data_IF_903121654668
#
_entry.id   IF_903121654668
#
_cell.length_a   1.000
_cell.length_b   1.000
_cell.length_c   1.000
_cell.angle_alpha   90.00
_cell.angle_beta   90.00
_cell.angle_gamma   90.00
#
_symmetry.space_group_name_H-M   'P 1'
#
loop_
_entity.id
_entity.type
_entity.pdbx_description
1 polymer ?
#
# COMPACT_ATOMS: atom_id res chain seq x y z
N UNK A 1 -19.93 22.44 31.97
CA UNK A 1 -18.82 22.94 31.32
C UNK A 1 -17.53 22.47 31.77
N UNK A 2 -17.54 21.67 30.51
CA UNK A 2 -15.90 20.62 31.17
C UNK A 2 -14.56 21.02 30.04
N UNK A 3 -13.83 21.35 31.16
CA UNK A 3 -12.33 21.97 30.14
C UNK A 3 -12.13 20.86 29.22
N UNK A 4 -11.37 21.06 28.43
CA UNK A 4 -10.43 20.42 27.02
C UNK A 4 -9.00 21.13 27.59
N UNK A 5 -8.29 19.93 28.49
CA UNK A 5 -6.91 20.53 28.35
C UNK A 5 -6.51 19.82 26.48
N UNK A 6 -5.85 20.94 26.20
CA UNK A 6 -5.12 20.73 24.76
C UNK A 6 -3.81 20.71 25.11
N UNK A 7 -2.66 19.70 25.52
CA UNK A 7 -1.93 19.79 25.83
C UNK A 7 -0.85 19.90 24.47
N UNK A 8 -0.05 21.20 24.93
CA UNK A 8 1.05 21.97 24.00
C UNK A 8 1.63 21.33 23.62
N UNK A 9 2.43 20.70 22.31
CA UNK A 9 3.36 20.00 22.02
C UNK A 9 4.12 21.15 21.80
N UNK A 10 5.49 20.85 22.82
CA UNK A 10 6.80 22.08 22.36
C UNK A 10 7.57 21.68 21.24
N UNK A 11 7.69 22.76 20.38
CA UNK A 11 8.05 22.86 19.13
C UNK A 11 9.72 23.13 18.96
N UNK A 12 10.09 22.28 19.58
CA UNK A 12 12.08 22.22 19.74
C UNK A 12 12.18 22.44 18.46
N UNK A 13 12.54 23.16 17.32
CA UNK A 13 13.35 23.05 16.24
C UNK A 13 15.14 22.63 16.64
N UNK A 14 15.32 21.71 16.18
CA UNK A 14 16.86 21.05 16.23
C UNK A 14 17.14 20.89 14.94
N UNK A 15 17.74 21.72 14.41
CA UNK A 15 18.77 21.49 13.25
C UNK A 15 19.53 20.30 12.93
N UNK A 16 19.81 19.45 13.88
CA UNK A 16 20.77 18.50 13.44
C UNK A 16 19.92 17.15 12.85
N UNK A 17 18.98 17.23 12.38
CA UNK A 17 18.32 15.68 11.70
C UNK A 17 18.25 15.82 10.04
N UNK A 18 18.35 17.11 9.60
CA UNK A 18 18.23 17.23 8.08
C UNK A 18 18.90 16.65 7.15
N UNK A 19 19.89 15.98 7.61
CA UNK A 19 21.04 15.35 6.14
C UNK A 19 21.75 14.02 6.05
N UNK A 20 21.04 12.82 6.48
CA UNK A 20 21.98 12.03 6.87
C UNK A 20 20.77 10.47 6.65
N UNK A 21 19.17 10.95 7.28
CA UNK A 21 18.28 9.66 7.63
C UNK A 21 17.45 9.12 6.18
N UNK A 22 17.65 10.56 5.41
CA UNK A 22 16.41 10.77 4.13
C UNK A 22 16.99 9.53 3.19
N UNK A 23 18.12 9.10 2.97
CA UNK A 23 19.14 8.13 1.80
C UNK A 23 18.85 6.89 2.06
N UNK A 24 18.95 6.17 3.20
CA UNK A 24 18.54 5.00 3.65
C UNK A 24 17.35 4.33 3.43
N UNK A 25 16.23 4.91 4.19
CA UNK A 25 14.75 3.98 3.95
C UNK A 25 13.74 4.54 2.81
N UNK A 26 14.34 4.13 2.10
CA UNK A 26 13.01 4.61 0.91
C UNK A 26 13.38 2.33 0.18
N UNK A 27 12.22 2.15 0.95
CA UNK A 27 11.94 0.80 1.08
C UNK A 27 10.35 0.60 -0.54
N UNK A 28 10.73 0.16 -1.37
CA UNK A 28 9.95 0.25 -2.71
C UNK A 28 8.79 -0.66 -2.47
N UNK A 29 7.32 -0.33 -2.69
CA UNK A 29 6.19 -0.82 -2.28
C UNK A 29 4.97 -0.55 -2.77
N UNK A 30 5.36 -0.52 -4.58
CA UNK A 30 3.63 -0.48 -5.86
C UNK A 30 4.51 -1.02 -6.72
N UNK A 31 3.29 -1.97 -7.30
CA UNK A 31 3.83 -2.52 -9.10
C UNK A 31 2.24 -2.72 -9.43
N UNK A 32 2.05 -1.07 -10.32
CA UNK A 32 1.62 -1.12 -11.83
C UNK A 32 1.66 -1.39 -13.15
N UNK A 33 1.61 -2.36 -13.11
CA UNK A 33 2.04 -3.19 -14.64
C UNK A 33 1.28 -2.76 -15.79
N UNK A 34 1.80 -1.40 -16.50
CA UNK A 34 1.22 -1.22 -17.52
C UNK A 34 2.45 -1.62 -18.95
N UNK A 35 1.73 -2.44 -19.98
CA UNK A 35 3.06 -2.68 -21.26
C UNK A 35 3.08 -1.77 -21.95
N UNK A 36 4.06 -1.76 -22.84
CA UNK A 36 4.47 -0.96 -23.81
C UNK A 36 5.30 -1.93 -24.29
N UNK A 37 5.39 -2.20 -25.63
CA UNK A 37 6.96 -2.99 -26.60
C UNK A 37 6.92 -1.78 -27.19
N UNK A 38 8.81 -2.09 -27.30
CA UNK A 38 9.74 -0.88 -27.39
C UNK A 38 10.32 -1.47 -29.24
N UNK A 39 10.37 0.22 -29.74
CA UNK A 39 11.23 -0.14 -30.69
C UNK A 39 13.10 0.26 -30.51
N UNK A 40 13.80 -0.19 -31.36
CA UNK A 40 15.34 -0.04 -30.89
C UNK A 40 15.70 1.41 -31.44
N UNK A 41 16.73 1.64 -30.18
CA UNK A 41 17.97 2.88 -30.49
C UNK A 41 19.24 2.60 -29.30
N UNK A 42 20.20 3.01 -31.43
CA UNK A 42 21.78 2.69 -30.07
C UNK A 42 22.04 3.54 -29.35
N UNK A 43 22.95 3.21 -28.52
CA UNK A 43 23.60 3.79 -27.04
C UNK A 43 23.20 4.92 -26.82
N UNK A 44 22.35 4.90 -25.33
CA UNK A 44 22.62 6.62 -24.99
C UNK A 44 21.09 6.32 -24.02
N UNK A 45 21.02 6.64 -22.60
CA UNK A 45 20.52 6.22 -21.70
C UNK A 45 18.58 6.31 -22.06
N UNK A 46 18.61 5.61 -23.04
CA UNK A 46 17.12 5.76 -23.31
C UNK A 46 16.61 4.75 -23.61
N UNK A 47 15.39 3.96 -22.99
CA UNK A 47 14.12 3.90 -23.60
C UNK A 47 13.63 3.88 -24.69
N UNK A 48 13.75 3.54 -25.67
CA UNK A 48 13.21 3.92 -27.09
C UNK A 48 11.35 3.23 -27.67
N UNK A 49 10.91 4.10 -27.90
CA UNK A 49 9.54 4.15 -28.67
C UNK A 49 8.28 3.47 -28.02
N UNK A 50 7.35 3.82 -26.92
CA UNK A 50 5.96 3.42 -26.52
C UNK A 50 5.25 4.34 -27.68
N UNK A 51 4.28 3.91 -27.91
CA UNK A 51 3.32 4.36 -28.78
C UNK A 51 2.74 5.82 -27.94
N UNK A 52 2.66 7.06 -28.23
CA UNK A 52 2.18 8.26 -27.70
C UNK A 52 0.96 8.22 -26.60
N UNK A 53 0.29 6.95 -26.93
CA UNK A 53 -1.17 6.58 -26.47
C UNK A 53 -0.92 5.89 -24.82
N UNK A 54 0.08 4.76 -24.98
CA UNK A 54 0.52 3.61 -23.89
C UNK A 54 1.78 4.93 -23.34
N UNK A 55 2.41 5.77 -24.21
CA UNK A 55 3.06 6.51 -23.24
C UNK A 55 2.75 7.42 -22.06
N UNK A 56 1.09 8.06 -22.10
CA UNK A 56 0.59 8.39 -20.91
C UNK A 56 0.53 8.17 -19.75
N UNK A 57 0.77 6.79 -19.69
CA UNK A 57 0.93 6.18 -18.51
C UNK A 57 2.16 5.79 -17.63
N UNK A 58 3.67 6.97 -18.24
CA UNK A 58 4.50 6.48 -17.23
C UNK A 58 4.82 7.83 -17.01
N UNK A 59 5.46 8.62 -16.27
CA UNK A 59 5.50 9.78 -15.39
C UNK A 59 6.96 10.03 -14.96
N UNK A 60 8.10 11.03 -15.52
CA UNK A 60 8.98 11.31 -14.00
C UNK A 60 8.87 11.50 -12.63
N UNK A 61 9.62 10.33 -12.12
CA UNK A 61 9.79 10.26 -10.81
C UNK A 61 9.46 8.71 -10.86
N UNK A 62 9.03 7.83 -11.44
CA UNK A 62 8.31 6.73 -11.56
C UNK A 62 9.54 5.67 -11.33
N UNK A 63 9.37 4.92 -10.97
CA UNK A 63 10.31 3.48 -11.11
C UNK A 63 9.69 2.63 -12.08
N UNK A 64 11.03 2.23 -12.95
CA UNK A 64 10.16 1.23 -13.80
C UNK A 64 11.81 -0.41 -13.82
N UNK A 65 11.22 -1.17 -14.49
CA UNK A 65 11.61 -1.79 -15.06
C UNK A 65 11.86 -2.36 -16.88
N UNK A 66 12.95 -3.11 -17.64
CA UNK A 66 12.72 -3.46 -19.22
C UNK A 66 13.11 -4.72 -18.83
N UNK A 67 12.40 -5.38 -19.42
CA UNK A 67 13.43 -6.94 -19.86
C UNK A 67 12.40 -7.59 -21.17
N UNK A 68 12.96 -8.55 -21.55
CA UNK A 68 12.36 -9.49 -22.57
C UNK A 68 10.64 -9.67 -22.35
N UNK A 69 10.63 -10.12 -20.91
CA UNK A 69 9.28 -10.17 -20.75
C UNK A 69 9.24 -9.51 -19.56
N UNK A 70 7.88 -9.37 -18.55
CA UNK A 70 7.57 -9.47 -16.78
C UNK A 70 8.23 -10.09 -15.99
N UNK A 71 8.95 -10.57 -16.64
CA UNK A 71 9.53 -12.15 -15.74
C UNK A 71 10.92 -11.64 -14.99
N UNK A 72 11.09 -11.84 -13.90
CA UNK A 72 11.67 -11.52 -12.84
C UNK A 72 13.28 -12.28 -13.66
N UNK A 73 13.29 -13.13 -14.22
CA UNK A 73 14.43 -13.92 -14.85
C UNK A 73 14.83 -13.06 -16.18
N UNK A 74 14.10 -12.32 -16.75
CA UNK A 74 13.63 -11.84 -18.15
C UNK A 74 14.22 -10.09 -17.57
N UNK A 75 14.41 -9.73 -16.74
CA UNK A 75 14.83 -8.62 -16.44
C UNK A 75 16.29 -8.13 -16.93
N UNK A 76 16.08 -7.11 -17.47
CA UNK A 76 17.44 -6.27 -18.37
C UNK A 76 18.21 -5.32 -17.44
N UNK A 77 17.00 -4.25 -16.90
CA UNK A 77 17.05 -3.48 -16.01
C UNK A 77 16.25 -2.87 -15.35
N UNK A 78 16.77 -2.43 -13.79
CA UNK A 78 15.24 -2.46 -13.00
C UNK A 78 15.61 -1.41 -11.97
N UNK A 79 14.29 -1.16 -11.11
CA UNK A 79 14.18 -0.30 -10.32
C UNK A 79 15.18 1.19 -10.58
N UNK A 80 15.21 1.44 -12.19
CA UNK A 80 15.03 2.76 -12.46
C UNK A 80 14.63 3.54 -12.51
N UNK A 81 14.61 4.86 -12.23
CA UNK A 81 13.61 5.95 -12.22
C UNK A 81 13.71 7.18 -13.49
N UNK A 82 12.35 7.27 -14.17
CA UNK A 82 12.01 7.76 -15.26
C UNK A 82 12.79 9.34 -15.00
N UNK A 83 13.67 9.78 -15.77
CA UNK A 83 14.17 11.51 -15.48
C UNK A 83 13.47 12.10 -16.78
N UNK A 84 13.25 11.97 -17.97
CA UNK A 84 12.80 12.54 -19.05
C UNK A 84 11.71 11.98 -19.67
N UNK A 85 10.57 12.73 -20.68
CA UNK A 85 9.66 11.81 -21.32
C UNK A 85 10.03 12.58 -22.41
N UNK A 86 10.64 12.57 -23.95
CA UNK A 86 10.15 13.59 -25.19
C UNK A 86 8.71 13.54 -25.37
N UNK A 87 8.78 14.96 -26.03
CA UNK A 87 7.20 14.96 -27.11
C UNK A 87 7.74 13.32 -27.85
N UNK A 88 6.13 12.85 -28.70
CA UNK A 88 6.08 12.10 -29.39
C UNK A 88 6.79 12.59 -31.06
N UNK A 89 7.42 11.69 -31.52
CA UNK A 89 8.11 12.03 -32.79
C UNK A 89 7.37 11.96 -34.05
N UNK A 90 7.86 12.15 -35.53
CA UNK A 90 7.10 11.90 -36.38
C UNK A 90 6.14 10.67 -36.62
N UNK A 91 6.64 9.33 -36.23
CA UNK A 91 5.80 8.27 -36.22
C UNK A 91 4.72 8.53 -34.76
N UNK A 92 4.91 9.31 -33.82
CA UNK A 92 4.00 8.92 -32.47
C UNK A 92 4.94 8.47 -31.14
N UNK A 93 5.68 7.99 -31.31
CA UNK A 93 6.61 7.36 -30.71
C UNK A 93 7.49 8.74 -29.36
N UNK A 94 7.38 8.04 -28.29
CA UNK A 94 8.28 9.28 -27.28
C UNK A 94 9.37 8.35 -27.30
N UNK A 95 10.37 8.56 -26.32
CA UNK A 95 11.53 8.50 -25.65
C UNK A 95 11.55 8.72 -24.32
N UNK A 96 12.07 7.93 -23.55
CA UNK A 96 11.54 7.49 -21.57
C UNK A 96 13.00 7.79 -21.62
N UNK A 97 13.52 8.64 -21.07
CA UNK A 97 14.64 8.77 -20.25
C UNK A 97 14.74 8.43 -19.18
N UNK A 98 16.07 7.38 -18.13
CA UNK A 98 15.81 7.03 -16.92
C UNK A 98 17.05 7.05 -16.35
N UNK A 99 17.47 6.96 -15.06
CA UNK A 99 18.74 7.83 -14.38
C UNK A 99 19.49 6.18 -14.85
N UNK A 100 20.77 6.00 -13.70
CA UNK A 100 21.37 5.09 -13.93
C UNK A 100 22.42 4.88 -14.98
N UNK A 101 23.28 3.76 -15.12
CA UNK A 101 23.97 3.40 -16.03
C UNK A 101 23.21 2.90 -17.36
N UNK A 102 23.86 3.22 -18.84
CA UNK A 102 23.85 2.83 -19.91
C UNK A 102 23.36 1.59 -19.99
N UNK A 103 22.35 0.83 -20.87
CA UNK A 103 21.66 -0.51 -21.36
C UNK A 103 21.53 -0.36 -22.86
N UNK A 104 21.16 -1.52 -23.37
CA UNK A 104 20.68 -1.70 -24.74
C UNK A 104 19.91 -2.30 -24.26
N UNK A 105 18.70 -2.34 -25.09
CA UNK A 105 17.40 -2.86 -25.56
C UNK A 105 17.53 -3.15 -27.36
N UNK A 106 16.64 -4.25 -27.75
CA UNK A 106 15.89 -4.66 -28.75
C UNK A 106 14.48 -4.43 -29.31
N UNK A 107 14.24 -4.56 -30.53
CA UNK A 107 12.81 -4.39 -30.80
C UNK A 107 11.70 -6.02 -29.85
N UNK A 108 10.65 -5.37 -29.51
CA UNK A 108 10.22 -6.72 -28.53
C UNK A 108 10.29 -6.66 -27.33
N UNK A 109 11.23 -5.99 -26.66
CA UNK A 109 11.05 -5.64 -25.10
C UNK A 109 10.39 -4.86 -24.61
N UNK A 110 10.16 -4.46 -23.33
CA UNK A 110 8.64 -4.39 -22.59
C UNK A 110 9.61 -3.46 -21.49
N UNK A 111 8.84 -2.31 -21.39
CA UNK A 111 8.74 -1.76 -20.28
C UNK A 111 7.56 -1.33 -19.42
N UNK A 112 7.80 -1.72 -17.67
CA UNK A 112 6.96 -1.67 -17.15
C UNK A 112 6.96 -0.88 -15.77
N UNK A 113 6.02 -0.29 -14.97
CA UNK A 113 6.29 -0.13 -13.63
C UNK A 113 7.03 -1.04 -12.72
N UNK A 114 7.74 -1.16 -11.45
CA UNK A 114 7.84 -2.13 -10.77
C UNK A 114 7.49 -1.27 -9.02
N UNK A 115 8.40 -1.67 -7.98
CA UNK A 115 8.15 -1.09 -6.86
C UNK A 115 8.44 0.41 -6.81
N UNK A 116 7.29 1.12 -6.53
CA UNK A 116 7.73 2.59 -6.33
C UNK A 116 7.96 2.99 -4.96
N UNK A 117 9.03 4.01 -4.67
CA UNK A 117 9.49 4.68 -3.66
C UNK A 117 8.32 5.40 -2.98
N UNK A 118 8.39 5.15 -1.23
CA UNK A 118 7.89 6.18 -0.67
C UNK A 118 8.17 6.97 -0.30
N UNK A 119 7.82 8.18 0.68
CA UNK A 119 7.84 9.26 0.76
C UNK A 119 7.58 10.34 -0.28
N UNK A 120 6.14 9.27 -1.09
CA UNK A 120 6.01 11.03 -1.88
C UNK A 120 5.34 12.24 -1.29
N UNK A 121 4.71 12.09 -0.32
CA UNK A 121 4.17 12.57 0.69
C UNK A 121 5.00 13.05 1.90
N UNK A 122 6.42 13.56 2.02
CA UNK A 122 7.44 13.70 2.61
C UNK A 122 7.17 15.33 3.28
N UNK A 123 6.93 15.94 2.36
CA UNK A 123 6.53 17.18 2.08
C UNK A 123 5.29 18.09 3.18
N UNK A 124 4.55 17.10 3.16
CA UNK A 124 3.03 17.98 4.18
C UNK A 124 3.31 16.98 5.36
N UNK A 125 4.51 16.33 5.58
CA UNK A 125 4.56 16.05 7.25
C UNK A 125 3.49 15.34 7.12
N UNK A 126 2.98 15.34 8.73
CA UNK A 126 1.79 15.24 9.50
C UNK A 126 0.06 15.64 8.55
N UNK A 127 0.62 16.28 7.74
CA UNK A 127 -0.98 16.83 7.40
C UNK A 127 -1.54 15.90 5.86
N UNK A 128 -2.38 15.55 6.01
CA UNK A 128 -3.38 14.91 5.27
C UNK A 128 -3.83 15.42 3.92
N UNK A 129 -3.47 15.13 2.77
CA UNK A 129 -3.41 15.35 1.41
C UNK A 129 -2.53 14.71 0.50
N UNK A 130 -2.61 14.87 -0.94
CA UNK A 130 -2.13 14.19 -2.47
C UNK A 130 -0.74 15.58 -2.00
N UNK A 131 -0.13 15.58 -2.87
CA UNK A 131 0.80 16.88 -3.71
C UNK A 131 0.42 16.65 -4.96
N UNK A 132 -0.44 16.33 -5.73
CA UNK A 132 -1.54 16.44 -6.77
C UNK A 132 -3.18 15.46 -6.34
N UNK A 133 -3.73 16.79 -6.21
CA UNK A 133 -5.38 16.15 -6.08
C UNK A 133 -6.22 15.49 -7.17
N UNK A 134 -5.68 15.57 -8.49
CA UNK A 134 -6.07 15.74 -9.35
C UNK A 134 -5.34 14.34 -10.24
N UNK A 135 -4.41 13.95 -9.43
CA UNK A 135 -3.76 12.52 -10.15
C UNK A 135 -4.01 11.07 -9.29
N UNK A 136 -4.70 10.24 -9.73
CA UNK A 136 -5.00 9.02 -8.67
C UNK A 136 -3.75 8.31 -8.87
N UNK A 137 -2.56 8.36 -9.11
CA UNK A 137 -1.59 7.42 -9.56
C UNK A 137 -0.72 8.21 -7.97
N UNK A 138 -0.78 9.29 -8.08
CA UNK A 138 0.21 10.05 -6.55
C UNK A 138 -0.26 9.40 -5.45
N UNK A 139 0.72 9.31 -4.29
CA UNK A 139 0.74 8.81 -2.79
C UNK A 139 -0.41 10.08 -2.57
N UNK A 140 -0.89 9.55 -0.78
CA UNK A 140 -1.77 9.98 -0.22
C UNK A 140 -1.54 9.68 1.19
N UNK A 141 -0.92 10.75 1.64
CA UNK A 141 -0.86 10.94 3.67
C UNK A 141 -2.21 11.38 3.93
N UNK A 142 -2.63 10.49 5.26
CA UNK A 142 -4.17 10.63 6.23
C UNK A 142 -3.41 10.87 7.64
N UNK A 143 -3.04 11.61 8.39
CA UNK A 143 -2.27 12.07 9.35
C UNK A 143 -1.22 11.56 9.36
N UNK A 144 0.09 12.14 8.69
CA UNK A 144 1.33 11.63 8.67
C UNK A 144 1.57 10.26 8.16
N UNK A 145 0.06 9.12 7.81
CA UNK A 145 0.76 7.87 6.89
C UNK A 145 0.33 7.99 5.96
N UNK A 146 1.51 7.79 5.06
CA UNK A 146 1.40 7.71 3.69
C UNK A 146 0.49 7.07 3.16
N UNK A 147 -0.48 6.38 1.99
CA UNK A 147 -0.80 5.66 1.35
C UNK A 147 -1.32 4.66 2.50
N UNK A 148 -2.25 5.26 3.14
CA UNK A 148 -3.22 3.79 4.22
C UNK A 148 -4.33 3.22 3.82
N UNK A 149 -4.27 3.01 2.70
CA UNK A 149 -5.08 1.99 2.19
C UNK A 149 -4.91 2.05 0.12
N UNK A 150 -5.30 1.16 -0.59
CA UNK A 150 -5.34 0.77 -1.97
C UNK A 150 -3.77 0.85 -2.39
N UNK A 151 -2.91 0.34 -1.73
CA UNK A 151 -1.38 0.15 -1.95
C UNK A 151 -1.14 -1.46 -2.37
N UNK A 152 -0.94 -1.87 -0.93
CA UNK A 152 -0.60 -3.39 -0.81
C UNK A 152 -1.70 -3.44 0.96
N UNK A 153 -1.74 -4.72 0.87
CA UNK A 153 -1.98 -5.38 1.92
C UNK A 153 -1.27 -5.18 3.58
N UNK A 154 -1.73 -4.51 4.51
CA UNK A 154 -0.47 -4.19 5.45
C UNK A 154 -0.90 -5.08 6.72
N UNK A 155 0.22 -5.62 6.96
CA UNK A 155 0.26 -6.78 8.44
C UNK A 155 -0.37 -5.90 9.27
N UNK A 156 -0.92 -6.54 10.18
CA UNK A 156 -1.24 -5.57 11.45
C UNK A 156 -0.67 -6.48 12.61
N UNK A 157 0.58 -6.39 13.25
CA UNK A 157 0.67 -6.71 14.59
C UNK A 157 0.49 -6.68 15.47
N UNK A 158 0.28 -7.82 16.32
CA UNK A 158 -0.42 -7.73 17.60
C UNK A 158 -2.03 -8.35 17.93
N UNK A 159 -2.58 -8.80 15.97
CA UNK A 159 -4.10 -9.02 15.93
C UNK A 159 -3.77 -10.08 15.24
N UNK A 160 -5.12 -11.31 16.01
CA UNK A 160 -4.74 -12.06 15.04
C UNK A 160 -6.45 -12.69 15.29
N UNK A 161 -6.85 -13.66 14.66
CA UNK A 161 -8.49 -13.69 14.17
C UNK A 161 -8.72 -15.69 13.98
N UNK A 162 -9.63 -15.79 15.05
CA UNK A 162 -9.68 -17.02 14.94
C UNK A 162 -10.80 -18.21 14.09
N UNK A 163 -11.42 -18.36 13.55
CA UNK A 163 -12.42 -19.16 12.70
C UNK A 163 -13.30 -19.78 14.02
N UNK A 164 -12.98 -20.58 15.03
CA UNK A 164 -13.92 -21.13 15.86
C UNK A 164 -14.80 -20.14 16.32
N UNK A 165 -14.81 -18.84 16.81
CA UNK A 165 -15.48 -18.22 17.89
C UNK A 165 -15.45 -16.67 16.71
N UNK A 166 -15.23 -16.67 15.99
CA UNK A 166 -14.68 -15.75 14.45
C UNK A 166 -14.30 -14.24 15.84
N UNK A 167 -13.70 -14.75 16.19
CA UNK A 167 -13.59 -13.52 16.79
C UNK A 167 -11.58 -12.77 16.60
N UNK A 168 -11.32 -11.70 16.73
CA UNK A 168 -9.90 -11.27 16.87
C UNK A 168 -9.20 -11.04 18.36
N UNK A 169 -8.38 -11.79 18.24
CA UNK A 169 -7.34 -11.94 19.82
C UNK A 169 -6.35 -10.86 19.32
N UNK A 170 -6.07 -10.18 20.63
CA UNK A 170 -5.43 -8.87 20.75
C UNK A 170 -4.11 -8.69 21.95
N UNK A 171 -3.42 -8.32 21.38
CA UNK A 171 -2.10 -7.74 22.25
C UNK A 171 -1.96 -6.62 21.99
N UNK A 172 -1.55 -5.37 22.86
CA UNK A 172 -1.11 -3.61 22.60
C UNK A 172 0.52 -3.85 22.91
N UNK A 173 1.09 -5.03 23.41
CA UNK A 173 2.25 -4.77 24.15
C UNK A 173 3.32 -5.07 23.09
N UNK A 174 4.13 -4.52 22.20
CA UNK A 174 4.80 -4.80 21.40
C UNK A 174 6.18 -5.98 21.56
N UNK A 175 5.99 -6.32 23.09
CA UNK A 175 6.87 -7.45 22.84
C UNK A 175 6.43 -8.57 22.95
N UNK A 176 4.88 -8.92 22.61
CA UNK A 176 4.24 -10.16 22.64
C UNK A 176 4.01 -10.44 21.68
N UNK A 177 3.94 -9.31 20.68
CA UNK A 177 3.38 -9.59 19.15
C UNK A 177 3.80 -11.27 18.71
N UNK A 178 3.24 -11.84 18.56
CA UNK A 178 3.03 -13.06 17.58
C UNK A 178 2.23 -13.58 16.85
N UNK A 179 2.05 -14.21 15.98
CA UNK A 179 1.17 -14.16 14.99
C UNK A 179 0.81 -16.12 15.23
N UNK A 180 -0.68 -16.41 15.22
CA UNK A 180 -1.45 -16.85 15.41
C UNK A 180 -1.11 -17.63 16.95
N UNK A 181 -1.59 -16.59 18.14
CA UNK A 181 -1.26 -16.93 19.30
C UNK A 181 -2.66 -16.20 19.69
N UNK A 182 -4.18 -17.04 20.38
CA UNK A 182 -4.86 -16.78 20.76
C UNK A 182 -5.16 -17.08 22.32
N UNK A 183 -4.21 -17.07 22.99
CA UNK A 183 -4.22 -17.45 24.51
C UNK A 183 -2.98 -16.09 25.54
N UNK A 184 -2.73 -16.23 26.95
CA UNK A 184 -1.93 -15.54 27.58
C UNK A 184 -2.12 -13.81 27.21
N UNK A 185 -1.42 -13.38 26.48
CA UNK A 185 -1.12 -11.88 26.57
C UNK A 185 -2.52 -11.52 25.03
N UNK A 186 -2.04 -12.25 24.81
CA UNK A 186 -3.87 -12.23 23.87
C UNK A 186 -5.09 -12.22 23.66
N UNK A 187 -5.78 -11.08 24.08
CA UNK A 187 -7.23 -11.09 24.69
C UNK A 187 -8.17 -11.15 23.50
N UNK A 188 -9.29 -11.90 23.19
CA UNK A 188 -10.15 -12.28 22.73
C UNK A 188 -11.23 -10.56 22.89
N UNK A 189 -11.20 -10.19 22.23
CA UNK A 189 -12.32 -9.24 21.88
C UNK A 189 -13.69 -10.74 21.39
N UNK A 190 -14.52 -9.39 22.88
CA UNK A 190 -15.87 -10.53 22.77
C UNK A 190 -16.69 -9.89 21.64
N UNK A 191 -16.76 -9.53 20.75
CA UNK A 191 -17.33 -9.56 19.71
C UNK A 191 -17.39 -9.83 18.49
N UNK A 192 -18.09 -10.75 18.07
CA UNK A 192 -17.54 -11.68 16.68
C UNK A 192 -17.52 -10.71 15.32
N UNK A 193 -16.99 -11.06 14.52
CA UNK A 193 -17.00 -10.52 13.29
C UNK A 193 -18.24 -11.34 12.26
N UNK A 194 -18.59 -10.35 11.25
CA UNK A 194 -19.66 -11.01 10.87
C UNK A 194 -19.53 -12.54 9.90
N UNK A 195 -20.31 -12.78 9.00
CA UNK A 195 -20.79 -14.00 8.46
C UNK A 195 -20.47 -13.81 7.29
N UNK A 196 -20.84 -12.61 6.56
CA UNK A 196 -20.80 -12.19 5.17
C UNK A 196 -19.75 -11.45 4.57
N UNK A 197 -18.98 -11.71 3.70
CA UNK A 197 -18.04 -10.61 3.18
C UNK A 197 -19.18 -9.76 2.59
N UNK A 198 -18.66 -8.21 2.66
CA UNK A 198 -19.79 -7.40 2.16
C UNK A 198 -18.89 -5.77 2.94
N UNK A 199 -19.37 -4.63 2.12
CA UNK A 199 -19.49 -3.13 3.18
C UNK A 199 -19.65 -3.22 4.54
N UNK A 200 -18.84 -2.47 5.15
CA UNK A 200 -18.94 -2.72 6.79
C UNK A 200 -20.64 -1.49 6.51
N UNK A 201 -21.37 -1.96 7.86
CA UNK A 201 -22.38 -1.38 8.26
C UNK A 201 -22.25 -0.18 9.24
N UNK A 202 -21.89 -0.94 10.37
CA UNK A 202 -21.67 -0.58 11.64
C UNK A 202 -20.21 -1.01 11.94
N UNK A 203 -19.73 -0.39 13.12
CA UNK A 203 -18.80 -0.29 13.91
C UNK A 203 -19.12 -0.97 15.15
N UNK A 204 -18.25 -1.94 15.73
CA UNK A 204 -18.15 -2.41 17.30
C UNK A 204 -16.64 -1.65 17.97
N UNK A 205 -16.80 -1.57 19.22
CA UNK A 205 -15.42 -1.63 20.08
C UNK A 205 -15.56 -1.99 21.46
N UNK A 206 -14.55 -2.72 22.25
CA UNK A 206 -14.72 -3.06 23.22
C UNK A 206 -14.19 -2.75 24.19
N UNK A 207 -14.87 -2.07 25.62
CA UNK A 207 -14.11 -1.50 26.70
C UNK A 207 -12.93 -1.51 26.79
N UNK A 208 -12.52 -2.88 26.63
CA UNK A 208 -11.06 -3.59 27.02
C UNK A 208 -10.03 -3.32 25.97
N UNK A 209 -10.70 -2.61 24.40
CA UNK A 209 -10.16 -2.69 23.54
C UNK A 209 -10.71 -1.32 22.73
N UNK A 210 -10.86 0.07 23.31
CA UNK A 210 -11.87 1.47 22.79
C UNK A 210 -11.24 1.83 21.79
N UNK A 211 -9.82 1.67 21.29
CA UNK A 211 -9.33 2.15 20.02
C UNK A 211 -8.84 1.06 18.75
N UNK A 212 -9.71 -0.11 19.26
CA UNK A 212 -10.07 -1.40 18.18
C UNK A 212 -11.08 -1.09 17.70
N UNK A 213 -11.77 -0.51 16.04
CA UNK A 213 -12.36 -0.71 15.43
C UNK A 213 -12.95 -1.82 14.81
N UNK A 214 -13.74 -3.00 14.99
CA UNK A 214 -13.82 -3.78 13.99
C UNK A 214 -15.06 -4.01 13.39
N UNK A 215 -15.85 -4.65 12.27
CA UNK A 215 -17.29 -4.42 12.07
C UNK A 215 -18.37 -5.42 12.92
N UNK A 216 -19.12 -4.67 12.80
CA UNK A 216 -20.23 -5.30 14.13
C UNK A 216 -21.27 -5.95 12.88
N UNK A 217 -21.65 -5.31 11.74
CA UNK A 217 -22.45 -5.95 10.61
C UNK A 217 -22.17 -5.32 9.37
N UNK A 218 -21.86 -6.16 8.12
CA UNK A 218 -21.73 -6.05 6.93
C UNK A 218 -23.40 -6.36 6.41
N UNK A 219 -23.15 -5.40 4.86
CA UNK A 219 -23.69 -6.00 3.73
C UNK A 219 -25.16 -5.00 3.70
N UNK A 220 -26.97 -4.97 3.25
CA UNK A 220 -27.82 -4.74 2.99
C UNK A 220 -28.53 -4.06 1.96
N UNK A 221 -29.14 -4.05 1.52
CA UNK A 221 -29.82 -3.03 0.34
C UNK A 221 -29.30 -2.22 -0.04
N UNK A 222 -28.62 -2.08 -1.32
CA UNK A 222 -27.66 -1.08 -1.59
C UNK A 222 -26.53 -0.88 -0.96
N UNK A 223 -25.90 -2.43 -1.06
CA UNK A 223 -24.42 -2.65 -0.95
C UNK A 223 -23.35 -2.54 -1.81
N UNK A 224 -23.57 -0.83 -2.33
CA UNK A 224 -22.41 -0.18 -3.17
C UNK A 224 -22.05 0.50 -1.83
N UNK A 225 -20.54 0.93 -2.21
CA UNK A 225 -19.69 1.98 -1.55
C UNK A 225 -19.74 3.45 -1.12
N UNK A 226 -21.31 3.60 -1.61
CA UNK A 226 -21.68 4.78 -1.47
C UNK A 226 -23.07 4.89 -0.51
N UNK A 227 -23.43 3.81 0.02
CA UNK A 227 -24.36 3.56 1.03
C UNK A 227 -24.25 3.85 2.56
N UNK A 228 -23.51 2.58 2.82
CA UNK A 228 -22.76 2.52 4.51
C UNK A 228 -21.21 3.03 4.44
N UNK A 229 -20.67 2.19 5.45
CA UNK A 229 -19.17 2.79 5.42
C UNK A 229 -18.72 1.94 4.35
N UNK A 230 -17.53 2.87 3.32
CA UNK A 230 -17.15 2.74 2.23
C UNK A 230 -15.72 1.81 2.42
N UNK A 231 -15.95 0.86 3.67
CA UNK A 231 -14.86 -0.10 3.94
C UNK A 231 -15.52 -2.12 3.60
N UNK A 232 -14.45 -2.99 2.71
CA UNK A 232 -15.41 -4.08 2.87
C UNK A 232 -14.53 -5.28 4.03
N UNK A 233 -15.39 -5.68 4.52
CA UNK A 233 -14.80 -6.73 4.85
C UNK A 233 -14.95 -8.07 4.18
N UNK A 234 -13.81 -8.81 4.25
CA UNK A 234 -13.55 -9.83 3.36
C UNK A 234 -12.92 -11.34 4.25
N UNK A 235 -13.69 -12.24 4.26
CA UNK A 235 -13.55 -12.96 4.88
C UNK A 235 -13.54 -14.33 4.04
N UNK A 236 -13.29 -15.42 4.78
CA UNK A 236 -13.44 -16.88 4.30
C UNK A 236 -13.56 -17.90 5.62
N UNK A 237 -14.41 -17.92 6.48
CA UNK A 237 -14.41 -19.24 7.33
C UNK A 237 -14.53 -20.47 7.19
N UNK A 238 -14.14 -21.48 8.24
CA UNK A 238 -13.72 -22.34 7.40
C UNK A 238 -12.73 -22.76 5.85
N UNK A 239 -12.03 -21.99 5.91
CA UNK A 239 -11.42 -21.35 4.68
C UNK A 239 -10.18 -22.10 4.56
N UNK A 240 -9.25 -21.20 3.69
CA UNK A 240 -7.75 -21.65 3.42
C UNK A 240 -7.03 -21.97 4.95
N UNK A 241 -7.49 -21.45 6.26
CA UNK A 241 -7.00 -21.76 7.80
C UNK A 241 -7.77 -21.28 8.36
N UNK A 242 -7.37 -21.84 9.65
CA UNK A 242 -8.49 -21.87 10.68
C UNK A 242 -7.74 -20.18 11.56
N UNK A 243 -6.46 -20.14 11.96
CA UNK A 243 -5.88 -19.56 12.34
C UNK A 243 -5.14 -18.45 11.38
N UNK A 244 -5.67 -17.11 11.68
CA UNK A 244 -5.23 -15.70 10.40
C UNK A 244 -4.82 -14.96 11.55
N UNK A 245 -4.19 -14.10 10.02
CA UNK A 245 -3.46 -12.98 10.94
C UNK A 245 -4.34 -11.31 9.93
N UNK A 246 -4.94 -10.26 10.59
CA UNK A 246 -5.27 -9.35 9.98
C UNK A 246 -4.17 -8.30 8.88
N UNK A 247 -4.97 -8.13 7.80
CA UNK A 247 -4.45 -7.61 6.21
C UNK A 247 -5.30 -5.98 6.49
N UNK A 248 -4.78 -5.61 6.09
CA UNK A 248 -5.81 -4.14 6.34
C UNK A 248 -5.95 -2.67 5.40
N UNK A 249 -6.29 -2.28 4.72
CA UNK A 249 -6.03 -1.43 3.76
C UNK A 249 -6.06 -1.71 2.02
N UNK A 250 -6.11 -2.85 1.95
CA UNK A 250 -6.19 -3.42 0.18
C UNK A 250 -5.51 -2.89 -0.78
N UNK A 251 -5.05 -3.63 -1.61
CA UNK A 251 -4.22 -3.52 -2.88
C UNK A 251 -4.46 -2.71 -4.17
N UNK A 252 -3.77 -2.26 -4.88
CA UNK A 252 -3.84 -1.25 -5.72
C UNK A 252 -4.79 -1.85 -6.96
N UNK A 253 -5.18 -3.25 -7.12
CA UNK A 253 -5.91 -3.73 -8.25
C UNK A 253 -7.11 -3.94 -7.98
N UNK A 254 -7.68 -3.47 -6.41
CA UNK A 254 -9.15 -4.03 -6.05
C UNK A 254 -10.00 -2.49 -5.94
N UNK A 255 -10.06 -1.30 -6.74
CA UNK A 255 -10.66 -0.61 -6.26
C UNK A 255 -11.28 0.47 -5.41
N UNK A 256 -12.41 -0.08 -5.94
CA UNK A 256 -13.62 0.74 -4.57
C UNK A 256 -13.45 -0.25 -3.56
N UNK A 257 -13.37 -1.37 -3.49
CA UNK A 257 -12.99 -2.37 -2.35
C UNK A 257 -12.11 -1.56 -1.36
N UNK A 258 -10.97 -0.66 -1.89
CA UNK A 258 -9.98 -0.56 -0.82
C UNK A 258 -10.60 0.68 0.32
N UNK A 259 -9.70 0.83 1.17
CA UNK A 259 -10.47 1.92 2.18
C UNK A 259 -9.35 1.06 3.45
N UNK A 260 -9.54 2.37 4.53
CA UNK A 260 -9.11 2.06 5.84
C UNK A 260 -9.08 1.66 6.63
N UNK A 261 -10.32 1.10 6.67
CA UNK A 261 -11.18 0.00 7.61
C UNK A 261 -10.88 -1.22 6.91
N UNK A 262 -10.61 -1.53 5.60
CA UNK A 262 -10.78 -2.55 5.21
C UNK A 262 -10.02 -3.63 5.62
N UNK A 263 -10.66 -4.81 5.86
CA UNK A 263 -10.27 -5.68 6.67
C UNK A 263 -10.30 -7.27 5.89
N UNK A 264 -9.48 -7.71 5.90
CA UNK A 264 -8.86 -8.97 5.01
C UNK A 264 -8.72 -10.03 6.07
N UNK A 265 -9.46 -10.92 6.28
CA UNK A 265 -9.25 -12.12 7.59
C UNK A 265 -9.45 -13.62 6.55
N UNK A 266 -8.00 -13.13 5.78
CA UNK A 266 -8.54 -15.07 5.47
C UNK A 266 -6.70 -14.99 5.00
N UNK A 267 -5.58 -14.54 5.74
CA UNK A 267 -4.32 -14.88 5.23
C UNK A 267 -3.72 -15.50 6.35
N UNK A 268 -2.84 -16.41 6.07
CA UNK A 268 -2.30 -17.38 7.04
C UNK A 268 -1.07 -16.64 7.73
N UNK A 269 -0.06 -16.61 8.45
CA UNK A 269 1.17 -15.72 8.99
C UNK A 269 2.25 -15.88 7.98
N UNK A 270 1.93 -16.81 7.25
CA UNK A 270 3.13 -17.51 5.90
C UNK A 270 2.63 -16.50 4.59
N UNK A 271 2.09 -16.26 4.70
CA UNK A 271 1.68 -15.24 3.43
C UNK A 271 2.39 -14.65 2.65
N UNK A 272 2.96 -14.82 2.10
CA UNK A 272 4.06 -13.80 0.99
C UNK A 272 3.51 -13.67 -0.19
N UNK A 273 2.95 -12.44 -0.85
CA UNK A 273 2.99 -11.69 -2.14
C UNK A 273 3.31 -10.76 -2.61
N UNK A 274 3.56 -10.45 -3.71
CA UNK A 274 3.42 -8.95 -4.24
C UNK A 274 2.86 -8.40 -3.56
N UNK A 275 1.46 -8.37 -3.21
CA UNK A 275 0.51 -7.74 -3.06
C UNK A 275 0.45 -7.38 -0.90
N UNK A 276 1.32 -7.76 -0.43
CA UNK A 276 1.64 -7.74 1.01
C UNK A 276 2.73 -6.92 1.77
N UNK A 277 2.44 -5.99 2.23
CA UNK A 277 3.90 -5.50 3.25
C UNK A 277 2.93 -5.08 4.43
N UNK A 278 3.74 -4.16 5.23
CA UNK A 278 3.95 -3.95 6.49
C UNK A 278 4.82 -2.54 6.73
N UNK A 279 4.17 -1.72 7.87
CA UNK A 279 4.75 -0.59 8.08
C UNK A 279 5.56 -0.81 9.50
N UNK A 280 6.47 -0.17 9.28
CA UNK A 280 7.39 -0.34 10.76
C UNK A 280 7.06 0.66 11.64
N UNK A 281 6.38 0.45 13.00
CA UNK A 281 6.42 1.64 13.57
C UNK A 281 7.70 1.19 14.30
N UNK A 282 8.21 2.59 14.81
CA UNK A 282 9.37 3.07 15.94
C UNK A 282 9.05 3.85 17.22
N UNK A 283 9.01 3.09 18.26
CA UNK A 283 9.11 3.65 19.27
C UNK A 283 10.42 3.90 20.16
N UNK A 284 10.45 5.33 20.29
CA UNK A 284 11.45 6.11 21.20
C UNK A 284 12.05 5.67 22.65
N UNK A 285 13.14 5.33 22.62
CA UNK A 285 13.68 4.99 24.02
C UNK A 285 13.77 6.28 24.93
#
# INVERSE_FOLDING_TARGET
>A
MANLFVGQIDTQDSPIYKGKLMEERRRYIYAFCMLSPMNHLPEDKKVAGSQSETATYFKKGRIIAVGTSIDEEKVVIKDREITGISDPDSNGNVTITVDGDPFTTEVGYVIYHVGQKTGGCDDLGNASGSKDADDPTVPVSYRGIEDPWGNVWEFVDGMNILDEDRRTYITDDPKNFADNVFDGQYKAIGIPLPTDEAYWRNFAYSDDADWLLVPSETGGEGTGPNTYIPDYFYEKWGGWTDEKVALVGGTWDVGDLAGMFRLFSCSSSFASDRFVGARLLHIPQ
#
